data_IF_864988079839
#
_entry.id   IF_864988079839
#
_cell.length_a   1.000
_cell.length_b   1.000
_cell.length_c   1.000
_cell.angle_alpha   90.00
_cell.angle_beta   90.00
_cell.angle_gamma   90.00
#
_symmetry.space_group_name_H-M   'P 1'
#
loop_
_entity.id
_entity.type
_entity.pdbx_description
1 polymer ?
#
# COMPACT_ATOMS: atom_id res chain seq x y z
N UNK A 1 37.27 2.09 -30.61
CA UNK A 1 36.35 2.93 -31.43
C UNK A 1 35.30 2.54 -30.84
N UNK A 2 34.69 2.55 -29.98
CA UNK A 2 33.67 1.98 -29.29
C UNK A 2 32.16 2.74 -29.91
N UNK A 3 31.64 2.12 -30.47
CA UNK A 3 30.55 2.13 -31.72
C UNK A 3 29.50 3.20 -31.45
N UNK A 4 29.29 4.05 -31.61
CA UNK A 4 28.33 4.97 -30.87
C UNK A 4 26.81 4.94 -30.69
N UNK A 5 26.78 3.67 -31.65
CA UNK A 5 25.16 2.85 -31.70
C UNK A 5 25.07 2.10 -30.47
N UNK A 6 26.03 1.39 -30.03
CA UNK A 6 26.29 0.57 -28.49
C UNK A 6 26.02 1.73 -27.54
N UNK A 7 26.32 3.07 -27.66
CA UNK A 7 26.31 3.60 -26.52
C UNK A 7 24.66 4.34 -26.00
N UNK A 8 23.93 4.40 -27.33
CA UNK A 8 22.88 4.79 -27.30
C UNK A 8 21.93 3.96 -26.66
N UNK A 9 22.25 2.62 -27.12
CA UNK A 9 21.00 1.66 -26.67
C UNK A 9 21.07 1.44 -24.84
N UNK A 10 22.70 1.57 -24.56
CA UNK A 10 22.77 1.44 -22.97
C UNK A 10 21.96 2.75 -21.84
N UNK A 11 21.71 3.56 -22.50
CA UNK A 11 20.78 5.10 -21.93
C UNK A 11 19.68 4.60 -22.76
N UNK A 12 18.68 3.68 -23.69
CA UNK A 12 17.29 3.69 -23.73
C UNK A 12 16.38 2.47 -22.76
N UNK A 13 17.38 1.39 -22.11
CA UNK A 13 17.22 0.83 -20.61
C UNK A 13 16.78 1.41 -19.73
N UNK A 14 16.84 2.96 -18.96
CA UNK A 14 16.42 3.73 -18.38
C UNK A 14 15.24 4.68 -18.11
N UNK A 15 14.63 4.70 -19.83
CA UNK A 15 13.85 5.51 -19.52
C UNK A 15 12.81 4.50 -19.25
N UNK A 16 11.34 5.44 -18.70
CA UNK A 16 9.72 4.93 -18.49
C UNK A 16 9.88 4.31 -19.73
N UNK A 17 8.72 2.98 -19.65
CA UNK A 17 8.56 2.34 -20.65
C UNK A 17 7.40 3.14 -21.62
N UNK A 18 6.94 4.17 -20.87
CA UNK A 18 5.98 5.22 -21.92
C UNK A 18 6.66 5.82 -23.05
N UNK A 19 8.19 6.27 -22.54
CA UNK A 19 8.89 6.88 -23.41
C UNK A 19 9.61 6.24 -24.25
N UNK A 20 10.29 5.03 -23.87
CA UNK A 20 10.60 3.74 -25.45
C UNK A 20 9.51 4.01 -25.90
N UNK A 21 8.38 3.58 -25.87
CA UNK A 21 7.19 3.18 -26.40
C UNK A 21 7.33 3.85 -27.54
N UNK A 22 6.99 5.14 -26.83
CA UNK A 22 6.24 6.64 -27.74
C UNK A 22 7.58 6.94 -29.13
N UNK A 23 9.13 6.61 -28.57
CA UNK A 23 9.90 6.13 -29.19
C UNK A 23 10.19 5.85 -30.63
N UNK A 24 10.01 4.82 -29.93
CA UNK A 24 9.48 3.29 -30.99
C UNK A 24 8.45 3.81 -31.79
N UNK A 25 7.34 4.37 -31.46
CA UNK A 25 5.74 4.66 -32.75
C UNK A 25 6.60 5.76 -33.34
N UNK A 26 7.25 6.74 -32.84
CA UNK A 26 7.85 7.78 -33.60
C UNK A 26 8.84 7.61 -34.41
N UNK A 27 9.79 6.55 -34.25
CA UNK A 27 10.73 5.91 -35.06
C UNK A 27 10.00 5.08 -36.06
N UNK A 28 8.83 3.96 -35.84
CA UNK A 28 8.00 3.69 -36.67
C UNK A 28 7.44 4.62 -37.52
N UNK A 29 6.74 5.64 -37.12
CA UNK A 29 6.22 6.88 -38.09
C UNK A 29 7.43 7.39 -38.90
N UNK A 30 8.81 7.74 -38.56
CA UNK A 30 9.73 8.64 -39.58
C UNK A 30 10.39 7.62 -40.06
N UNK A 31 9.65 6.90 -41.23
CA UNK A 31 9.87 6.41 -42.12
C UNK A 31 9.95 7.23 -43.40
N UNK A 32 10.47 7.95 -43.31
CA UNK A 32 10.96 8.97 -44.74
C UNK A 32 11.72 8.54 -45.43
N UNK A 33 11.06 8.34 -46.47
CA UNK A 33 11.52 7.53 -47.85
C UNK A 33 11.75 6.00 -48.51
N UNK A 34 10.77 5.21 -48.82
CA UNK A 34 10.80 4.56 -49.66
C UNK A 34 9.93 4.48 -50.62
N UNK A 35 9.49 5.15 -51.74
CA UNK A 35 8.79 5.18 -52.95
C UNK A 35 9.14 3.91 -53.79
N UNK A 36 8.76 2.61 -52.33
CA UNK A 36 8.42 1.16 -53.37
C UNK A 36 7.68 0.23 -52.30
N UNK A 37 6.53 -0.21 -52.73
CA UNK A 37 5.53 -1.50 -52.76
C UNK A 37 4.45 -0.92 -51.41
N UNK A 38 3.21 -1.05 -52.10
CA UNK A 38 2.41 -0.52 -51.54
C UNK A 38 1.47 -1.62 -50.32
N UNK A 39 2.66 -2.67 -49.71
CA UNK A 39 2.69 -3.78 -48.45
C UNK A 39 3.38 -2.83 -47.59
N UNK A 40 4.02 -1.80 -47.31
CA UNK A 40 4.31 -0.66 -46.07
C UNK A 40 3.26 -0.26 -45.70
N UNK A 41 2.33 0.22 -46.58
CA UNK A 41 1.07 1.00 -46.43
C UNK A 41 0.14 0.34 -45.84
N UNK A 42 -0.34 -1.35 -45.65
CA UNK A 42 -1.11 -2.20 -45.60
C UNK A 42 -0.95 -2.63 -44.00
N UNK A 43 0.72 -2.72 -43.94
CA UNK A 43 1.06 -2.66 -42.37
C UNK A 43 1.26 -1.65 -41.33
N UNK A 44 1.07 -0.31 -42.29
CA UNK A 44 0.84 0.52 -41.12
C UNK A 44 -0.71 0.65 -40.96
N UNK A 45 -1.38 0.74 -41.41
CA UNK A 45 -3.09 0.68 -41.54
C UNK A 45 -3.49 -0.15 -40.79
N UNK A 46 -2.87 -1.36 -40.14
CA UNK A 46 -2.83 -2.99 -39.46
C UNK A 46 -2.68 -1.88 -37.97
N UNK A 47 -1.32 -1.20 -38.00
CA UNK A 47 -1.37 -0.72 -36.71
C UNK A 47 -1.93 0.44 -36.08
N UNK A 48 -2.38 1.11 -37.18
CA UNK A 48 -2.97 2.65 -36.63
C UNK A 48 -4.56 1.69 -36.25
N UNK A 49 -5.15 0.50 -36.81
CA UNK A 49 -6.16 -0.22 -36.17
C UNK A 49 -5.83 -0.75 -34.91
N UNK A 50 -4.60 -1.04 -34.71
CA UNK A 50 -4.57 -2.10 -33.72
C UNK A 50 -4.66 -0.89 -32.08
N UNK A 51 -3.54 0.47 -32.48
CA UNK A 51 -3.78 1.38 -31.39
C UNK A 51 -4.96 2.04 -31.27
N UNK A 52 -6.33 2.15 -32.46
CA UNK A 52 -7.38 2.39 -32.21
C UNK A 52 -8.54 1.44 -31.51
N UNK A 53 -7.99 0.41 -31.47
CA UNK A 53 -8.57 -0.29 -30.28
C UNK A 53 -8.39 -0.57 -29.20
N UNK A 54 -6.41 -0.86 -28.77
CA UNK A 54 -6.68 -0.39 -27.51
C UNK A 54 -6.90 0.89 -27.41
N UNK A 55 -6.75 2.00 -27.67
CA UNK A 55 -7.68 3.56 -26.89
C UNK A 55 -9.39 2.97 -26.75
N UNK A 56 -9.77 1.75 -27.31
CA UNK A 56 -11.35 2.11 -27.17
C UNK A 56 -11.53 0.95 -26.05
N UNK A 57 -10.61 -0.31 -26.09
CA UNK A 57 -10.33 -0.80 -24.82
C UNK A 57 -10.40 -0.08 -23.39
N UNK A 58 -9.23 0.94 -23.77
CA UNK A 58 -9.01 1.98 -22.30
C UNK A 58 -10.30 2.53 -21.91
N UNK A 59 -10.98 3.23 -23.11
CA UNK A 59 -12.19 3.94 -22.72
C UNK A 59 -13.34 3.37 -21.88
N UNK A 60 -13.34 2.33 -22.71
CA UNK A 60 -14.37 1.20 -21.99
C UNK A 60 -13.81 0.72 -20.55
N UNK A 61 -12.58 0.43 -20.34
CA UNK A 61 -12.16 -0.09 -19.20
C UNK A 61 -12.68 1.51 -17.51
N UNK A 62 -12.18 2.18 -18.24
CA UNK A 62 -12.01 3.83 -17.69
C UNK A 62 -13.55 4.00 -17.39
N UNK A 63 -14.37 4.00 -18.52
CA UNK A 63 -15.89 4.36 -18.30
C UNK A 63 -16.82 3.28 -17.77
N UNK A 64 -16.28 1.90 -17.33
CA UNK A 64 -16.30 0.77 -16.05
C UNK A 64 -15.92 1.50 -15.07
N UNK A 65 -14.86 1.76 -14.70
CA UNK A 65 -14.01 2.30 -13.90
C UNK A 65 -15.11 3.59 -12.72
N UNK A 66 -15.43 4.55 -13.92
CA UNK A 66 -15.89 5.63 -13.41
C UNK A 66 -17.38 5.30 -13.07
N UNK A 67 -18.32 4.51 -13.34
CA UNK A 67 -19.54 4.21 -12.97
C UNK A 67 -19.67 3.73 -12.09
N UNK A 68 -18.37 2.69 -11.18
CA UNK A 68 -18.30 1.73 -10.60
C UNK A 68 -17.94 3.58 -9.26
N UNK A 69 -16.95 3.95 -9.31
CA UNK A 69 -16.61 5.30 -8.59
C UNK A 69 -18.30 6.13 -8.31
N UNK A 70 -18.87 6.10 -9.04
CA UNK A 70 -20.39 6.91 -9.09
C UNK A 70 -21.75 6.50 -8.01
N UNK A 71 -21.55 4.95 -8.04
CA UNK A 71 -22.50 3.95 -7.14
C UNK A 71 -21.54 4.41 -5.80
N UNK A 72 -20.20 4.45 -5.68
CA UNK A 72 -19.87 4.54 -4.63
C UNK A 72 -20.02 5.77 -3.77
N UNK A 73 -20.16 6.66 -4.83
CA UNK A 73 -20.54 7.75 -4.07
C UNK A 73 -21.86 8.13 -3.72
N UNK A 74 -22.89 7.31 -4.64
CA UNK A 74 -24.18 7.21 -4.50
C UNK A 74 -24.15 6.54 -2.75
N UNK A 75 -23.56 5.40 -2.41
CA UNK A 75 -23.82 4.63 -1.52
C UNK A 75 -23.43 5.93 -0.54
N UNK A 76 -22.07 6.64 -0.31
CA UNK A 76 -21.78 7.45 0.75
C UNK A 76 -22.57 8.02 1.04
N UNK A 77 -23.21 8.91 0.15
CA UNK A 77 -24.60 9.91 0.05
C UNK A 77 -25.39 9.70 0.72
N UNK A 78 -25.95 8.31 0.72
CA UNK A 78 -26.65 8.12 1.59
C UNK A 78 -26.82 7.61 2.65
N UNK A 79 -25.38 7.22 3.17
CA UNK A 79 -24.73 6.62 4.92
C UNK A 79 -24.78 8.40 5.14
N UNK A 80 -23.94 9.58 4.87
CA UNK A 80 -23.91 10.57 5.06
C UNK A 80 -24.92 11.10 5.38
N UNK A 81 -26.24 10.87 5.17
CA UNK A 81 -27.80 11.19 5.19
C UNK A 81 -27.96 10.72 6.17
N UNK A 82 -27.76 8.89 6.66
CA UNK A 82 -28.37 8.45 6.99
C UNK A 82 -27.32 9.33 8.47
N UNK A 83 -26.32 9.69 8.92
CA UNK A 83 -25.73 9.79 9.59
C UNK A 83 -26.24 11.12 10.24
N UNK A 84 -26.64 12.09 9.20
CA UNK A 84 -27.33 13.22 9.73
C UNK A 84 -28.21 13.32 10.43
N UNK A 85 -29.11 12.11 10.30
CA UNK A 85 -30.47 12.11 10.62
C UNK A 85 -30.52 11.56 12.16
N UNK A 86 -29.34 10.91 12.06
CA UNK A 86 -28.63 10.17 13.76
C UNK A 86 -28.96 11.41 14.59
N UNK A 87 -29.92 10.91 15.93
CA UNK A 87 -29.77 12.60 16.82
C UNK A 87 -28.83 12.16 17.62
N UNK A 88 -27.94 13.29 17.79
CA UNK A 88 -26.81 13.72 18.12
C UNK A 88 -26.85 13.37 19.58
N UNK A 89 -26.12 12.10 20.18
CA UNK A 89 -26.09 11.56 21.17
C UNK A 89 -25.79 12.44 22.02
N UNK A 90 -26.05 13.01 23.80
CA UNK A 90 -25.56 13.52 24.07
C UNK A 90 -24.45 13.15 24.80
N UNK A 91 -23.32 14.02 24.97
CA UNK A 91 -21.94 13.59 25.73
C UNK A 91 -22.15 12.70 27.07
N UNK A 92 -21.80 11.09 26.52
CA UNK A 92 -22.00 10.93 28.15
C UNK A 92 -21.18 11.44 29.15
N UNK A 93 -22.59 11.44 30.31
CA UNK A 93 -21.82 11.70 31.40
C UNK A 93 -20.48 11.41 31.66
N UNK A 94 -19.64 11.88 32.36
CA UNK A 94 -18.34 11.45 32.68
C UNK A 94 -18.41 10.63 33.51
N UNK A 95 -18.79 9.10 33.49
CA UNK A 95 -18.44 8.39 34.35
C UNK A 95 -17.40 7.67 34.55
N UNK A 96 -16.62 7.22 35.99
CA UNK A 96 -15.88 6.29 35.88
C UNK A 96 -16.20 5.16 35.37
N UNK A 97 -14.76 4.56 34.98
CA UNK A 97 -14.90 3.56 33.95
C UNK A 97 -16.13 2.15 34.78
N UNK A 98 -17.00 1.95 34.21
CA UNK A 98 -18.28 0.64 34.20
C UNK A 98 -16.82 -0.49 33.87
N UNK A 99 -16.70 -0.91 34.84
CA UNK A 99 -15.79 -2.50 34.74
C UNK A 99 -17.02 -3.80 34.80
N UNK A 100 -17.59 -3.57 33.18
CA UNK A 100 -18.50 -4.55 33.03
C UNK A 100 -17.53 -6.06 32.66
N UNK A 101 -17.81 -7.13 33.55
CA UNK A 101 -17.54 -8.29 33.90
C UNK A 101 -18.05 -8.89 32.53
N UNK A 102 -17.83 -8.77 31.44
CA UNK A 102 -18.71 -9.37 30.28
C UNK A 102 -17.80 -11.39 30.64
N UNK A 103 -18.64 -11.86 31.07
CA UNK A 103 -18.13 -13.21 31.30
C UNK A 103 -19.08 -13.71 29.51
N UNK A 104 -17.78 -13.97 29.21
CA UNK A 104 -17.97 -13.96 27.41
C UNK A 104 -17.50 -15.78 27.43
N UNK A 105 -18.90 -16.59 27.75
CA UNK A 105 -18.70 -17.67 27.28
C UNK A 105 -18.82 -18.31 25.32
N UNK A 106 -17.74 -17.65 25.46
CA UNK A 106 -17.63 -17.78 23.77
C UNK A 106 -17.58 -19.33 23.57
N UNK A 107 -18.30 -19.70 22.73
CA UNK A 107 -18.74 -21.29 22.27
C UNK A 107 -19.90 -20.83 21.10
N UNK A 108 -19.60 -20.54 20.05
CA UNK A 108 -20.33 -20.44 18.75
C UNK A 108 -20.33 -21.62 18.32
N UNK A 109 -21.38 -22.87 18.38
CA UNK A 109 -20.85 -24.09 17.95
C UNK A 109 -21.29 -24.53 16.23
N UNK A 110 -21.56 -23.58 15.30
CA UNK A 110 -22.04 -23.33 14.04
C UNK A 110 -20.39 -22.76 13.39
N UNK A 111 -19.86 -21.61 14.07
CA UNK A 111 -18.45 -21.27 13.75
C UNK A 111 -17.55 -22.35 13.57
N UNK A 112 -17.68 -23.69 14.66
CA UNK A 112 -16.72 -24.71 14.29
C UNK A 112 -17.05 -25.55 13.81
N UNK A 113 -17.92 -25.56 13.31
CA UNK A 113 -18.92 -26.46 11.85
C UNK A 113 -18.38 -25.56 10.41
N UNK A 114 -18.57 -24.60 10.50
CA UNK A 114 -17.88 -24.31 9.09
C UNK A 114 -16.49 -24.23 8.96
N UNK A 115 -15.48 -24.21 10.21
CA UNK A 115 -13.97 -24.37 9.88
C UNK A 115 -13.74 -25.53 9.66
N UNK A 116 -14.83 -26.84 10.06
CA UNK A 116 -14.74 -28.10 9.48
C UNK A 116 -14.85 -28.34 8.22
N UNK A 117 -15.46 -27.65 7.50
CA UNK A 117 -16.33 -27.82 6.13
C UNK A 117 -15.06 -27.11 5.09
N UNK A 118 -14.91 -26.17 5.76
CA UNK A 118 -13.45 -25.28 4.93
C UNK A 118 -12.57 -26.21 5.09
N UNK A 119 -11.91 -26.36 6.01
CA UNK A 119 -10.99 -27.17 6.39
C UNK A 119 -11.15 -29.10 5.39
N UNK A 120 -12.23 -28.96 5.71
CA UNK A 120 -12.00 -30.65 4.39
C UNK A 120 -11.98 -29.95 2.69
N UNK A 121 -12.01 -28.61 2.32
CA UNK A 121 -12.46 -28.40 1.23
C UNK A 121 -10.87 -28.12 0.35
N UNK A 122 -9.62 -27.52 1.44
CA UNK A 122 -8.61 -27.22 1.52
C UNK A 122 -7.77 -28.19 1.44
N UNK A 123 -7.94 -29.74 1.70
CA UNK A 123 -7.42 -30.81 1.05
C UNK A 123 -7.18 -31.23 -0.19
N UNK A 124 -8.11 -31.09 -1.42
CA UNK A 124 -8.53 -31.95 -2.27
C UNK A 124 -8.54 -31.09 -3.83
N UNK A 125 -7.68 -29.78 -3.47
CA UNK A 125 -7.30 -28.97 -4.53
C UNK A 125 -5.78 -28.23 -4.66
N UNK A 126 -5.02 -28.85 -5.26
CA UNK A 126 -3.58 -28.36 -5.30
C UNK A 126 -3.53 -27.89 -6.60
N UNK A 127 -2.47 -26.57 -6.30
CA UNK A 127 -2.07 -25.25 -7.26
C UNK A 127 -3.08 -24.40 -7.32
N UNK A 128 -1.86 -22.92 -6.90
CA UNK A 128 -2.17 -21.61 -7.20
C UNK A 128 -2.71 -20.48 -6.36
N UNK A 129 -1.16 -19.49 -5.83
CA UNK A 129 -1.64 -17.91 -5.72
C UNK A 129 -1.90 -17.32 -5.04
N UNK A 130 -1.07 -17.16 -3.90
CA UNK A 130 -1.44 -15.37 -3.50
C UNK A 130 -2.59 -15.46 -2.67
N UNK A 131 -2.48 -16.04 -1.22
CA UNK A 131 -3.07 -15.16 0.10
C UNK A 131 -1.66 -14.98 0.80
N UNK A 132 -1.78 -13.97 1.44
CA UNK A 132 -0.54 -13.16 2.60
C UNK A 132 -1.88 -12.30 3.02
N UNK A 133 -1.79 -12.58 4.44
CA UNK A 133 -2.44 -12.42 5.73
C UNK A 133 -1.39 -12.00 6.37
N UNK A 134 -0.39 -10.96 5.33
CA UNK A 134 0.52 -10.21 6.10
C UNK A 134 0.73 -8.91 7.18
N UNK A 135 1.13 -9.25 8.49
CA UNK A 135 0.90 -8.55 9.60
C UNK A 135 1.66 -7.13 8.52
N UNK A 136 0.82 -6.14 8.97
CA UNK A 136 0.69 -4.57 8.03
C UNK A 136 2.07 -3.83 9.47
N UNK A 137 2.64 -3.03 9.31
CA UNK A 137 3.54 -2.27 9.93
C UNK A 137 3.77 -0.82 9.27
N UNK A 138 4.62 -0.40 9.77
CA UNK A 138 4.52 1.27 9.67
C UNK A 138 3.76 2.36 9.23
N UNK A 139 3.96 3.34 9.26
CA UNK A 139 2.72 4.48 8.91
C UNK A 139 2.13 3.97 7.69
N UNK A 140 2.89 3.35 6.56
CA UNK A 140 2.34 3.36 5.81
C UNK A 140 1.44 2.45 4.69
N UNK A 141 1.15 1.38 6.44
CA UNK A 141 0.39 0.14 6.46
C UNK A 141 0.90 -1.13 5.23
N UNK A 142 1.68 -1.01 5.07
CA UNK A 142 2.59 -2.12 4.35
C UNK A 142 3.36 -3.09 5.18
N UNK A 143 2.99 -4.70 4.45
CA UNK A 143 4.04 -5.66 5.11
C UNK A 143 5.41 -5.42 5.32
N UNK A 144 5.98 -5.81 6.11
CA UNK A 144 7.12 -6.46 6.56
C UNK A 144 8.37 -6.54 5.43
N UNK A 145 8.70 -5.61 4.78
CA UNK A 145 10.21 -6.17 3.55
C UNK A 145 10.87 -5.15 3.83
N UNK A 146 12.62 -5.71 3.75
CA UNK A 146 13.54 -5.18 3.46
C UNK A 146 14.10 -4.43 4.78
N UNK A 147 14.72 -3.73 5.50
CA UNK A 147 15.31 -3.08 6.37
C UNK A 147 14.24 -2.11 6.86
N UNK A 148 13.85 -2.91 8.03
CA UNK A 148 13.53 -1.73 9.16
C UNK A 148 14.08 -1.82 10.63
N UNK A 149 13.52 -1.03 11.53
CA UNK A 149 13.67 -0.55 12.39
C UNK A 149 12.90 -0.18 13.37
N UNK A 150 12.88 -0.55 14.82
CA UNK A 150 11.89 -0.60 15.61
C UNK A 150 11.84 1.00 16.76
N UNK A 151 11.48 1.41 16.95
CA UNK A 151 10.91 2.16 18.28
C UNK A 151 11.33 1.83 19.50
N UNK A 152 12.19 2.77 20.27
CA UNK A 152 12.51 2.15 21.41
C UNK A 152 11.50 2.64 22.47
N UNK A 153 10.65 3.30 22.19
CA UNK A 153 9.82 3.51 23.45
C UNK A 153 8.80 2.49 23.49
N UNK A 154 8.85 1.27 24.37
CA UNK A 154 8.09 0.65 24.65
C UNK A 154 6.06 0.27 24.58
N UNK A 155 6.19 2.06 25.24
CA UNK A 155 4.51 2.39 24.54
C UNK A 155 3.97 3.08 23.14
N UNK A 156 5.08 2.44 22.01
CA UNK A 156 4.82 2.60 20.34
C UNK A 156 3.81 1.67 19.95
N UNK A 157 2.75 2.45 19.22
CA UNK A 157 1.61 1.37 19.19
C UNK A 157 2.10 0.45 17.57
N UNK A 158 3.00 0.81 16.62
CA UNK A 158 3.65 0.38 15.49
C UNK A 158 4.34 -0.29 15.18
N UNK A 159 5.55 -0.05 16.43
CA UNK A 159 6.49 -0.21 17.03
C UNK A 159 7.63 -0.36 15.62
N UNK A 160 7.62 -1.11 14.70
CA UNK A 160 8.57 -1.15 13.30
C UNK A 160 8.22 0.21 12.04
N UNK A 161 9.12 0.60 11.93
CA UNK A 161 9.15 1.45 10.43
C UNK A 161 10.50 0.86 9.66
N UNK A 162 9.87 0.89 8.19
CA UNK A 162 10.82 0.87 7.38
C UNK A 162 11.82 1.81 7.08
N UNK A 163 12.73 1.85 6.61
CA UNK A 163 13.85 2.86 6.42
C UNK A 163 13.86 4.05 5.67
N UNK A 164 12.92 3.73 4.59
CA UNK A 164 13.08 4.69 3.59
C UNK A 164 11.70 5.69 4.17
N UNK A 165 11.01 5.00 4.66
CA UNK A 165 9.81 5.46 5.54
C UNK A 165 10.13 6.50 6.19
N UNK A 166 11.21 6.31 7.21
CA UNK A 166 11.96 7.14 8.10
C UNK A 166 12.79 7.87 7.53
N UNK A 167 13.26 8.39 6.72
CA UNK A 167 14.29 8.78 5.90
C UNK A 167 15.83 8.07 6.89
N UNK A 168 15.72 6.66 6.36
CA UNK A 168 17.20 6.36 6.96
C UNK A 168 17.59 5.39 5.98
N UNK A 169 19.14 5.08 5.82
CA UNK A 169 19.48 4.78 4.64
C UNK A 169 20.24 3.58 5.27
N UNK A 170 20.80 4.02 6.74
CA UNK A 170 21.86 3.02 7.18
C UNK A 170 21.48 2.47 8.79
N UNK A 171 21.52 1.55 9.34
CA UNK A 171 21.19 1.38 10.76
C UNK A 171 21.66 2.13 11.38
N UNK A 172 20.76 2.96 12.17
CA UNK A 172 21.52 4.06 13.26
C UNK A 172 22.38 3.32 14.34
N UNK A 173 23.49 3.64 14.64
CA UNK A 173 24.62 3.62 15.80
C UNK A 173 24.13 2.85 17.03
N UNK A 174 23.94 1.94 17.10
CA UNK A 174 23.69 0.73 18.38
C UNK A 174 23.69 1.75 19.81
N UNK A 175 24.71 2.50 20.00
CA UNK A 175 24.61 3.69 21.11
C UNK A 175 24.10 4.23 20.95
N UNK A 176 23.01 5.23 20.06
CA UNK A 176 21.92 5.90 19.76
C UNK A 176 20.54 5.47 19.82
N UNK A 177 19.80 5.79 21.03
CA UNK A 177 18.52 5.52 20.91
C UNK A 177 17.74 5.97 19.56
N UNK A 178 16.52 5.08 19.07
CA UNK A 178 15.81 6.05 17.91
C UNK A 178 14.78 5.83 18.24
N UNK A 179 13.90 6.61 18.28
CA UNK A 179 12.21 7.77 18.19
C UNK A 179 11.38 7.65 17.25
N UNK A 180 10.58 6.72 16.54
CA UNK A 180 9.97 7.13 15.51
C UNK A 180 8.79 8.97 15.67
N UNK A 181 8.78 8.88 16.53
CA UNK A 181 8.92 10.56 16.71
C UNK A 181 9.15 11.50 17.82
N UNK A 182 8.78 12.74 18.00
CA UNK A 182 9.33 13.84 18.87
C UNK A 182 8.48 12.76 20.26
N UNK A 183 6.86 12.88 20.07
CA UNK A 183 6.04 12.49 21.06
C UNK A 183 6.59 11.17 21.62
N UNK A 184 7.02 9.97 21.10
CA UNK A 184 7.78 8.60 21.37
C UNK A 184 8.55 9.17 22.52
N UNK A 185 9.70 10.08 21.80
CA UNK A 185 10.94 10.55 22.45
C UNK A 185 10.51 11.00 23.71
N UNK A 186 9.33 11.77 23.93
CA UNK A 186 9.13 12.70 25.07
C UNK A 186 8.41 11.54 26.31
N UNK A 187 7.86 10.43 25.52
CA UNK A 187 7.02 9.34 26.78
C UNK A 187 7.94 8.43 27.39
N UNK A 188 9.41 8.31 25.84
CA UNK A 188 10.72 7.63 26.67
C UNK A 188 10.88 8.66 27.93
N UNK A 189 11.26 10.06 28.15
CA UNK A 189 12.18 10.04 28.99
C UNK A 189 11.20 10.49 30.02
N UNK A 190 9.67 10.88 30.02
CA UNK A 190 9.08 10.83 30.94
C UNK A 190 8.65 9.75 31.86
N UNK A 191 8.83 8.99 31.60
CA UNK A 191 8.94 7.31 32.02
C UNK A 191 9.99 6.86 32.61
N UNK A 192 11.41 7.27 32.21
CA UNK A 192 12.69 7.33 32.55
C UNK A 192 13.31 8.26 33.87
N UNK A 193 12.60 9.14 33.98
CA UNK A 193 12.61 10.48 35.11
C UNK A 193 11.87 9.58 36.08
N UNK A 194 11.21 8.89 35.95
CA UNK A 194 9.96 8.80 36.99
C UNK A 194 10.83 7.35 37.83
N UNK A 195 11.44 6.84 36.82
CA UNK A 195 12.33 5.07 37.54
C UNK A 195 13.44 5.80 38.49
N UNK A 196 13.98 7.04 38.32
CA UNK A 196 15.37 7.57 38.91
C UNK A 196 15.18 7.52 40.34
N UNK A 197 15.37 6.92 41.42
CA UNK A 197 15.82 6.48 42.34
C UNK A 197 16.04 8.17 43.04
N UNK A 198 14.73 8.53 43.93
CA UNK A 198 15.41 9.46 44.50
C UNK A 198 16.76 9.42 45.64
N UNK A 199 17.37 9.96 45.47
CA UNK A 199 19.20 9.85 46.16
C UNK A 199 18.86 10.65 47.56
N UNK A 200 18.68 9.54 48.47
CA UNK A 200 18.11 9.86 50.16
C UNK A 200 19.34 10.75 50.16
N UNK A 201 19.60 12.14 50.41
CA UNK A 201 20.45 12.76 51.39
C UNK A 201 20.75 12.58 52.73
N UNK A 202 22.04 11.71 52.93
CA UNK A 202 22.80 11.27 54.16
C UNK A 202 23.07 12.63 54.71
N UNK A 203 22.18 13.15 56.17
CA UNK A 203 22.81 13.72 56.95
C UNK A 203 24.04 13.48 57.99
#
# INVERSE_FOLDING_TARGET
>A
MDDVRYGFLSTLDHLPCDVIRTLWTIQSLDVSDTNRDGCHSEEMLRQAEHLLELVRQERTRLSFEKQELERFLEIKSRYDGHLKKQPKLKPLPHHRPIKIKIGMKYGYPEAEREQKLIQQEHKNHGKSEQGSDAERYCFCRDVSYGPMIACDNDSCAIEWFHYPCVGLTEAPSTRNKWFCSDMCRKQYDAVRQKRKPKRRRRY
#
